data_IF_846350265875
#
_entry.id   IF_846350265875
#
_cell.length_a   1.000
_cell.length_b   1.000
_cell.length_c   1.000
_cell.angle_alpha   90.00
_cell.angle_beta   90.00
_cell.angle_gamma   90.00
#
_symmetry.space_group_name_H-M   'P 1'
#
loop_
_entity.id
_entity.type
_entity.pdbx_description
1 polymer ?
#
# COMPACT_ATOMS: atom_id res chain seq x y z
N UNK A 1 -1.28 34.23 0.10
CA UNK A 1 -1.79 32.80 0.29
C UNK A 1 -1.25 32.09 -0.52
N UNK A 2 0.66 31.86 -0.11
CA UNK A 2 1.50 32.36 -0.98
C UNK A 2 2.23 30.62 -1.20
N UNK A 3 3.17 30.29 -2.17
CA UNK A 3 3.55 28.88 -2.17
C UNK A 3 4.46 28.47 -0.72
N UNK A 4 3.90 27.52 -0.76
CA UNK A 4 4.95 26.65 0.78
C UNK A 4 4.39 27.22 2.57
N UNK A 5 3.35 28.40 2.64
CA UNK A 5 2.40 28.73 2.68
C UNK A 5 1.43 27.73 4.06
N UNK A 6 2.34 27.38 5.06
CA UNK A 6 1.91 26.32 6.19
C UNK A 6 0.29 26.91 6.68
N UNK A 7 -1.07 26.23 6.11
CA UNK A 7 -2.18 26.57 6.82
C UNK A 7 -3.02 25.37 7.15
N UNK A 8 -3.62 25.99 8.38
CA UNK A 8 -4.67 24.99 9.14
C UNK A 8 -6.14 24.58 8.92
N UNK A 9 -6.18 22.98 8.36
CA UNK A 9 -7.32 22.59 7.56
C UNK A 9 -7.94 21.65 8.77
N UNK A 10 -7.71 21.80 9.99
CA UNK A 10 -8.72 20.99 10.91
C UNK A 10 -9.71 21.62 11.44
N UNK A 11 -11.00 20.90 12.11
CA UNK A 11 -12.40 21.08 12.48
C UNK A 11 -12.18 22.70 13.34
N UNK A 12 -11.13 23.15 13.60
CA UNK A 12 -11.15 24.48 14.67
C UNK A 12 -11.79 25.60 13.73
N UNK A 13 -11.69 27.30 13.81
CA UNK A 13 -11.62 28.05 13.16
C UNK A 13 -10.14 27.90 12.23
N UNK A 14 -10.32 29.01 10.96
CA UNK A 14 -10.11 28.82 9.51
C UNK A 14 -9.53 30.34 9.39
N UNK A 15 -7.93 30.69 9.17
CA UNK A 15 -7.72 32.13 8.85
C UNK A 15 -7.44 31.90 7.42
N UNK A 16 -7.20 30.99 7.16
CA UNK A 16 -6.57 31.32 5.57
C UNK A 16 -7.83 30.51 4.31
N UNK A 17 -8.15 29.37 4.93
CA UNK A 17 -8.82 28.59 4.47
C UNK A 17 -10.64 28.01 5.04
N UNK A 18 -10.97 28.35 3.91
CA UNK A 18 -12.99 28.39 3.78
C UNK A 18 -12.91 26.91 4.25
N UNK A 19 -12.79 26.08 2.78
CA UNK A 19 -13.48 24.67 3.27
C UNK A 19 -12.33 23.47 2.08
N UNK A 20 -12.10 23.31 2.79
CA UNK A 20 -11.99 21.63 2.49
C UNK A 20 -12.55 20.50 1.21
N UNK A 21 -12.10 21.16 -0.09
CA UNK A 21 -12.91 20.07 -1.59
C UNK A 21 -13.19 18.15 -1.10
N UNK A 22 -11.73 18.33 -0.65
CA UNK A 22 -11.66 16.82 -0.65
C UNK A 22 -10.34 15.86 -1.21
N UNK A 23 -9.59 14.72 -1.55
CA UNK A 23 -8.29 14.52 -1.89
C UNK A 23 -8.28 15.06 -3.50
N UNK A 24 -6.94 14.86 -3.42
CA UNK A 24 -6.63 15.47 -5.28
C UNK A 24 -5.88 14.05 -5.59
N UNK A 25 -6.67 13.37 -6.47
CA UNK A 25 -5.64 12.57 -7.52
C UNK A 25 -4.14 13.29 -7.73
N UNK A 26 -3.09 12.38 -8.42
CA UNK A 26 -2.09 13.35 -8.73
C UNK A 26 -1.97 13.61 -9.70
N UNK A 27 -2.69 13.03 -10.39
CA UNK A 27 -3.01 13.41 -12.09
C UNK A 27 -3.38 14.66 -12.52
N UNK A 28 -4.01 15.63 -11.04
CA UNK A 28 -5.31 16.43 -11.62
C UNK A 28 -4.37 18.00 -10.36
N UNK A 29 -3.28 17.85 -10.19
CA UNK A 29 -2.17 18.81 -10.16
C UNK A 29 -1.62 19.70 -10.92
N UNK A 30 -1.74 20.95 -10.86
CA UNK A 30 -0.94 22.08 -11.92
C UNK A 30 0.41 21.70 -12.10
N UNK A 31 0.54 22.21 -13.46
CA UNK A 31 2.27 22.32 -13.62
C UNK A 31 3.03 22.30 -12.72
N UNK A 32 2.96 23.42 -11.69
CA UNK A 32 3.37 24.25 -11.24
C UNK A 32 3.72 23.47 -9.47
N UNK A 33 2.59 23.36 -9.48
CA UNK A 33 1.78 22.35 -8.27
C UNK A 33 3.12 20.82 -8.31
N UNK A 34 3.05 20.39 -9.24
CA UNK A 34 4.07 19.37 -9.55
C UNK A 34 5.42 19.30 -9.30
N UNK A 35 5.99 21.27 -9.43
CA UNK A 35 7.34 20.97 -9.67
C UNK A 35 7.29 21.35 -7.98
N UNK A 36 6.42 22.48 -7.63
CA UNK A 36 6.62 22.97 -5.99
C UNK A 36 6.58 21.94 -5.02
N UNK A 37 5.58 20.96 -5.31
CA UNK A 37 5.35 19.41 -4.77
C UNK A 37 6.71 19.01 -4.42
N UNK A 38 8.50 18.87 -4.61
CA UNK A 38 9.02 18.07 -4.44
C UNK A 38 9.99 19.62 -3.21
N UNK A 39 10.00 20.37 -3.58
CA UNK A 39 10.36 21.22 -1.89
C UNK A 39 9.52 21.35 -1.27
N UNK A 40 8.46 21.87 -1.56
CA UNK A 40 7.17 21.74 -0.49
C UNK A 40 7.69 20.19 0.93
N UNK A 41 7.75 18.85 0.03
CA UNK A 41 8.27 17.81 1.07
C UNK A 41 9.31 17.84 1.66
N UNK A 42 10.47 18.79 0.71
CA UNK A 42 11.87 18.55 1.67
C UNK A 42 11.51 19.69 2.72
N UNK A 43 10.83 20.61 2.54
CA UNK A 43 10.54 21.40 4.22
C UNK A 43 10.15 20.66 4.80
N UNK A 44 8.87 19.92 4.50
CA UNK A 44 7.89 18.69 5.39
C UNK A 44 9.11 18.01 6.29
N UNK A 45 10.02 17.38 5.21
CA UNK A 45 10.93 16.90 6.08
C UNK A 45 11.97 16.79 7.21
N UNK A 46 12.61 18.75 6.42
CA UNK A 46 13.43 19.08 7.94
C UNK A 46 12.87 19.42 8.52
N UNK A 47 10.92 19.83 8.82
CA UNK A 47 10.82 20.22 9.89
C UNK A 47 10.17 19.29 10.73
N UNK A 48 10.96 18.01 10.57
CA UNK A 48 10.34 16.32 10.61
C UNK A 48 11.48 15.36 11.14
N UNK A 49 12.49 16.06 11.02
CA UNK A 49 13.97 15.32 10.99
C UNK A 49 14.09 14.04 11.79
N UNK A 50 13.40 14.19 12.93
CA UNK A 50 13.40 13.21 14.26
C UNK A 50 12.60 11.86 14.13
N UNK A 51 12.06 12.09 12.92
CA UNK A 51 10.74 11.30 12.40
C UNK A 51 11.35 10.26 11.30
N UNK A 52 12.13 11.18 10.64
CA UNK A 52 12.89 10.63 9.23
C UNK A 52 14.07 9.99 9.86
N UNK A 53 15.21 10.29 10.14
CA UNK A 53 16.09 10.11 11.13
C UNK A 53 16.01 8.59 12.08
N UNK A 54 14.87 8.43 12.85
CA UNK A 54 14.11 7.76 13.64
C UNK A 54 13.62 6.60 12.66
N UNK A 55 13.15 6.94 11.63
CA UNK A 55 12.90 5.50 10.14
C UNK A 55 14.27 4.86 10.19
N UNK A 56 15.25 5.86 9.76
CA UNK A 56 16.43 4.67 9.56
C UNK A 56 16.81 3.86 10.66
N UNK A 57 16.80 4.21 11.56
CA UNK A 57 17.29 3.63 13.02
C UNK A 57 16.61 2.39 12.81
N UNK A 58 14.93 2.19 13.09
CA UNK A 58 14.10 1.36 13.54
C UNK A 58 13.46 0.31 12.38
N UNK A 59 13.55 0.94 11.39
CA UNK A 59 13.01 0.21 10.14
C UNK A 59 13.82 -1.59 9.46
N UNK A 60 12.84 -2.37 9.55
CA UNK A 60 13.22 -3.59 9.20
C UNK A 60 13.69 -3.93 7.82
N UNK A 61 13.72 -5.18 7.74
CA UNK A 61 13.68 -6.19 6.21
C UNK A 61 11.99 -6.12 5.66
N UNK A 62 11.69 -6.18 4.47
CA UNK A 62 10.56 -6.51 3.49
C UNK A 62 10.38 -7.72 3.72
N UNK A 63 11.47 -8.17 3.38
CA UNK A 63 11.30 -9.94 3.05
C UNK A 63 12.44 -10.64 3.46
N UNK A 64 12.70 -11.64 3.13
CA UNK A 64 14.43 -12.39 3.38
C UNK A 64 14.95 -11.99 2.39
N UNK A 65 14.80 -11.19 1.41
CA UNK A 65 15.74 -10.99 0.02
C UNK A 65 15.82 -9.92 -0.58
N UNK A 66 15.15 -8.54 0.60
CA UNK A 66 14.74 -7.25 0.27
C UNK A 66 14.46 -6.63 1.48
N UNK A 67 15.23 -5.46 1.77
CA UNK A 67 15.27 -4.45 3.41
C UNK A 67 13.98 -3.63 2.86
N UNK A 68 13.45 -2.94 3.55
CA UNK A 68 12.86 -1.88 3.46
C UNK A 68 13.46 -0.77 3.24
N UNK A 69 14.47 -0.27 3.25
CA UNK A 69 15.49 0.91 3.01
C UNK A 69 15.80 0.90 1.18
N UNK A 70 16.13 -0.53 0.99
CA UNK A 70 16.12 -0.31 -0.42
C UNK A 70 14.62 0.57 -1.28
N UNK A 71 14.28 0.47 -0.50
CA UNK A 71 12.65 1.40 -1.56
C UNK A 71 12.43 2.55 -1.71
N UNK A 72 13.61 3.15 -1.14
CA UNK A 72 14.34 4.52 -0.92
C UNK A 72 14.69 4.61 -2.26
N UNK A 73 14.81 5.93 -3.48
CA UNK A 73 15.71 6.12 -4.66
C UNK A 73 17.18 6.20 -4.11
N UNK A 74 18.44 5.66 -4.40
CA UNK A 74 19.83 5.54 -3.95
C UNK A 74 20.13 4.70 -3.16
N UNK A 75 19.09 4.29 -2.59
CA UNK A 75 19.28 3.15 -1.63
C UNK A 75 19.56 1.43 -2.33
N UNK A 76 20.86 1.55 -3.06
CA UNK A 76 21.20 -0.20 -2.77
C UNK A 76 21.70 -0.83 -2.00
N UNK A 77 21.66 -2.05 -2.27
CA UNK A 77 22.07 -3.19 -0.99
C UNK A 77 23.92 -2.83 -0.33
N UNK A 78 24.23 -2.13 -0.78
CA UNK A 78 26.08 -1.42 -0.41
C UNK A 78 25.67 -0.40 0.66
N UNK A 79 24.69 0.22 0.75
CA UNK A 79 24.19 1.60 1.30
C UNK A 79 22.88 0.87 2.48
N UNK A 80 22.47 -0.14 2.24
CA UNK A 80 21.39 -1.09 2.95
C UNK A 80 22.22 -1.52 3.87
N UNK A 81 23.77 -2.60 3.66
CA UNK A 81 24.62 -3.05 4.50
C UNK A 81 25.19 -2.12 5.29
N UNK A 82 26.08 -0.75 4.98
CA UNK A 82 26.54 0.20 5.74
C UNK A 82 25.51 0.80 6.79
N UNK A 83 24.03 1.03 6.55
CA UNK A 83 23.26 1.76 7.17
C UNK A 83 23.00 1.04 8.62
N UNK A 84 22.80 -0.29 8.34
CA UNK A 84 22.54 -1.51 9.20
C UNK A 84 23.83 -1.87 9.88
N UNK A 85 25.11 -1.88 9.77
CA UNK A 85 26.31 -1.60 10.49
C UNK A 85 26.79 -0.59 11.29
N UNK A 86 26.22 0.17 10.81
CA UNK A 86 26.08 1.63 11.80
C UNK A 86 25.24 1.98 12.93
N UNK A 87 24.11 1.67 12.27
CA UNK A 87 22.83 1.70 13.15
C UNK A 87 23.07 0.44 14.35
N UNK A 88 24.14 -0.39 14.22
CA UNK A 88 24.15 -1.27 15.36
C UNK A 88 25.17 -0.88 16.40
N UNK A 89 26.49 -0.19 15.92
CA UNK A 89 26.77 0.91 16.79
C UNK A 89 26.62 1.90 17.56
N UNK A 90 26.00 3.06 17.05
CA UNK A 90 24.87 3.38 17.63
C UNK A 90 23.84 4.41 16.62
N UNK A 91 22.57 4.34 17.16
CA UNK A 91 21.42 5.17 16.18
C UNK A 91 21.90 6.69 15.78
N UNK A 92 21.36 6.76 14.58
CA UNK A 92 22.06 8.20 14.03
C UNK A 92 20.76 9.03 14.55
N UNK A 93 21.57 10.76 14.71
CA UNK A 93 20.82 11.47 15.44
C UNK A 93 20.50 12.72 14.56
N UNK A 94 20.85 13.00 13.41
CA UNK A 94 20.55 13.54 12.13
C UNK A 94 20.91 13.17 10.82
N UNK A 95 20.41 13.94 9.88
CA UNK A 95 20.76 13.35 8.51
C UNK A 95 21.98 13.36 8.39
N UNK A 96 22.61 14.50 8.98
CA UNK A 96 24.32 15.15 8.84
C UNK A 96 25.32 13.83 9.37
N UNK A 97 24.59 13.44 10.77
CA UNK A 97 25.33 11.98 11.59
C UNK A 97 25.23 10.85 10.41
N UNK A 98 24.08 10.48 9.38
CA UNK A 98 23.65 9.36 9.04
C UNK A 98 25.08 10.17 7.37
N UNK A 99 24.85 10.41 7.16
CA UNK A 99 25.37 11.23 5.50
C UNK A 99 27.06 11.02 6.36
N UNK A 100 27.58 11.27 7.44
CA UNK A 100 29.37 11.40 7.21
C UNK A 100 29.20 9.82 7.55
N UNK A 101 28.72 8.99 8.67
CA UNK A 101 29.07 7.52 8.84
C UNK A 101 28.77 6.91 7.67
N UNK A 102 27.69 6.86 6.68
CA UNK A 102 27.68 6.24 5.16
C UNK A 102 28.10 7.07 4.30
N UNK A 103 29.31 6.41 4.03
CA UNK A 103 30.40 7.20 2.82
C UNK A 103 29.67 7.00 1.22
N UNK A 104 29.63 8.27 0.19
CA UNK A 104 29.00 7.92 -1.06
C UNK A 104 27.04 7.85 -0.90
N UNK A 105 26.64 8.00 0.05
CA UNK A 105 25.32 8.31 0.19
C UNK A 105 24.75 9.64 0.08
N UNK A 106 23.30 9.87 -0.97
CA UNK A 106 23.11 11.36 -1.67
C UNK A 106 22.65 11.98 -0.13
N UNK A 107 22.25 12.65 -0.82
CA UNK A 107 21.64 14.18 0.86
C UNK A 107 20.43 13.18 1.10
N UNK A 108 20.19 13.00 2.30
CA UNK A 108 18.57 11.55 2.49
C UNK A 108 17.60 12.66 2.29
N UNK A 109 17.67 13.82 2.83
CA UNK A 109 15.82 14.54 2.26
C UNK A 109 15.82 14.77 1.15
N UNK A 110 16.44 14.57 -0.01
CA UNK A 110 16.21 14.69 -1.09
C UNK A 110 15.84 12.76 -1.92
N UNK A 111 16.74 11.78 -1.12
CA UNK A 111 16.17 10.59 -1.45
C UNK A 111 14.75 10.20 -0.81
N UNK A 112 14.65 10.92 0.10
CA UNK A 112 13.66 10.60 0.79
C UNK A 112 12.10 11.44 0.08
N UNK A 113 12.44 12.33 -0.19
CA UNK A 113 11.65 13.68 -1.23
C UNK A 113 11.02 13.34 -2.35
N UNK A 114 11.86 12.20 -2.60
CA UNK A 114 12.03 11.51 -4.18
C UNK A 114 11.20 10.32 -4.09
N UNK A 115 11.48 9.27 -3.25
CA UNK A 115 10.53 8.55 -2.63
C UNK A 115 8.86 8.90 -2.22
N UNK A 116 8.77 9.98 -1.21
CA UNK A 116 7.35 10.69 -1.01
C UNK A 116 6.62 10.75 -2.49
N UNK A 117 7.25 11.78 -3.31
CA UNK A 117 6.52 12.16 -4.68
C UNK A 117 6.59 10.63 -5.61
N UNK A 118 7.76 9.69 -5.44
CA UNK A 118 7.45 8.49 -6.15
C UNK A 118 5.91 7.57 -5.60
N UNK A 119 5.59 7.71 -4.16
CA UNK A 119 4.36 7.19 -3.88
C UNK A 119 3.38 7.77 -3.90
N UNK A 120 3.65 9.52 -4.05
CA UNK A 120 1.96 10.00 -4.80
C UNK A 120 2.03 10.00 -5.97
N UNK A 121 3.00 9.60 -7.05
CA UNK A 121 2.46 9.90 -8.80
C UNK A 121 1.73 8.37 -8.35
N UNK A 122 0.22 8.85 -9.17
CA UNK A 122 -0.93 7.73 -9.68
C UNK A 122 -0.59 7.15 -11.33
N UNK A 123 -0.22 8.24 -11.61
CA UNK A 123 -0.07 8.26 -13.05
C UNK A 123 0.68 7.03 -13.91
N UNK A 124 1.36 6.41 -12.68
CA UNK A 124 2.60 5.10 -13.28
C UNK A 124 1.81 4.13 -12.93
N UNK A 125 2.06 2.85 -13.86
CA UNK A 125 2.26 1.52 -13.33
C UNK A 125 2.63 0.71 -12.10
N UNK A 126 2.76 1.07 -11.10
CA UNK A 126 3.97 0.75 -9.60
C UNK A 126 4.41 -0.49 -9.91
N UNK A 127 5.36 -1.28 -10.43
CA UNK A 127 6.02 -2.72 -10.27
C UNK A 127 7.29 -2.48 -9.62
N UNK A 128 7.86 -3.78 -9.18
CA UNK A 128 8.91 -4.18 -8.45
C UNK A 128 8.75 -3.52 -7.04
N UNK A 129 9.88 -2.43 -7.11
CA UNK A 129 10.03 -1.89 -5.55
C UNK A 129 8.98 -1.07 -5.41
N UNK A 130 8.65 -0.35 -6.37
CA UNK A 130 7.46 1.21 -6.33
C UNK A 130 6.21 0.63 -6.16
N UNK A 131 5.81 -0.56 -5.79
CA UNK A 131 4.72 -0.89 -5.41
C UNK A 131 4.34 -1.04 -4.45
N UNK A 132 5.65 -0.63 -3.19
CA UNK A 132 5.66 -0.47 -1.62
C UNK A 132 4.80 1.22 -1.53
N UNK A 133 4.45 0.91 -0.28
CA UNK A 133 3.62 2.30 0.12
C UNK A 133 4.52 2.50 1.58
N UNK A 134 5.21 3.67 2.45
CA UNK A 134 5.90 4.10 3.56
C UNK A 134 5.40 5.22 3.95
N UNK A 135 5.83 6.16 3.79
CA UNK A 135 5.06 7.14 3.87
C UNK A 135 3.85 7.76 3.26
N UNK A 136 2.97 7.27 2.62
CA UNK A 136 1.97 7.99 2.28
C UNK A 136 0.97 6.74 1.90
N UNK A 137 -0.60 7.22 2.68
CA UNK A 137 -1.36 6.32 2.29
C UNK A 137 -1.51 5.82 1.22
N UNK A 138 -2.05 4.70 0.59
CA UNK A 138 -2.31 3.58 -0.53
C UNK A 138 -3.14 4.69 -1.10
N UNK A 139 -3.51 5.02 -2.56
CA UNK A 139 -4.28 5.22 -2.88
C UNK A 139 -5.66 4.75 -3.51
N UNK A 140 -7.00 5.00 -3.17
CA UNK A 140 -8.42 4.15 -3.26
C UNK A 140 -8.13 3.62 -5.02
N UNK A 141 -7.62 4.63 -5.82
CA UNK A 141 -7.82 4.69 -7.27
C UNK A 141 -6.73 4.15 -7.68
N UNK A 142 -6.08 3.34 -6.97
CA UNK A 142 -4.71 2.77 -7.80
C UNK A 142 -5.01 1.70 -8.86
N UNK A 143 -4.31 1.59 -10.43
CA UNK A 143 -4.59 1.04 -11.00
C UNK A 143 -4.72 -1.15 -10.65
N UNK A 144 -4.09 -0.82 -9.68
CA UNK A 144 -4.33 -2.50 -8.77
C UNK A 144 -6.10 -2.88 -8.59
N UNK A 145 -6.59 -1.75 -7.91
CA UNK A 145 -7.67 -1.59 -7.46
C UNK A 145 -9.15 -1.36 -8.21
N UNK A 146 -8.48 -0.80 -9.79
CA UNK A 146 -9.32 -0.51 -11.01
C UNK A 146 -9.69 -2.10 -11.47
N UNK A 147 -8.94 -3.01 -11.57
CA UNK A 147 -9.36 -4.50 -11.78
C UNK A 147 -10.36 -5.15 -10.79
N UNK A 148 -9.84 -5.02 -9.62
CA UNK A 148 -11.24 -5.74 -8.75
C UNK A 148 -12.91 -5.12 -9.04
N UNK A 149 -12.72 -3.49 -9.32
CA UNK A 149 -14.07 -3.28 -9.06
C UNK A 149 -15.20 -4.01 -10.60
N UNK A 150 -14.36 -4.38 -12.09
CA UNK A 150 -14.86 -4.83 -13.22
C UNK A 150 -15.44 -6.53 -12.69
N UNK A 151 -14.79 -7.08 -12.38
CA UNK A 151 -15.00 -8.50 -12.15
C UNK A 151 -15.86 -8.65 -10.89
N UNK A 152 -16.51 -7.34 -9.91
CA UNK A 152 -17.83 -7.84 -9.13
C UNK A 152 -18.78 -7.96 -9.83
N UNK A 153 -19.03 -7.32 -11.47
CA UNK A 153 -20.52 -7.05 -11.61
C UNK A 153 -20.41 -8.24 -13.04
N UNK A 154 -19.85 -9.43 -12.90
CA UNK A 154 -20.08 -10.46 -14.02
C UNK A 154 -20.10 -11.46 -13.22
N UNK A 155 -20.09 -12.03 -12.10
CA UNK A 155 -20.02 -12.68 -10.94
C UNK A 155 -21.81 -13.39 -10.61
N UNK A 156 -22.85 -13.22 -11.01
CA UNK A 156 -24.09 -13.98 -10.23
C UNK A 156 -25.06 -14.07 -11.59
N UNK A 157 -24.47 -15.29 -12.80
CA UNK A 157 -25.15 -15.88 -13.43
C UNK A 157 -25.74 -17.27 -12.83
N UNK A 158 -27.03 -16.90 -12.72
CA UNK A 158 -27.91 -18.36 -11.76
C UNK A 158 -27.28 -20.09 -12.28
N UNK A 159 -27.20 -20.39 -11.43
CA UNK A 159 -26.79 -22.05 -11.82
C UNK A 159 -27.85 -22.59 -11.63
N UNK A 160 -29.24 -22.88 -12.25
CA UNK A 160 -29.41 -23.91 -11.97
C UNK A 160 -29.52 -25.17 -12.06
N UNK A 161 -28.96 -25.62 -11.09
CA UNK A 161 -28.86 -27.08 -11.27
C UNK A 161 -29.75 -28.28 -10.82
N UNK A 162 -30.94 -28.62 -11.63
CA UNK A 162 -31.99 -29.77 -11.43
C UNK A 162 -30.98 -30.74 -11.06
N UNK A 163 -31.17 -31.63 -10.03
CA UNK A 163 -30.73 -32.73 -9.10
C UNK A 163 -32.27 -33.37 -8.68
N UNK A 164 -32.90 -33.61 -8.57
CA UNK A 164 -33.88 -34.30 -7.97
C UNK A 164 -34.05 -35.92 -6.75
N UNK A 165 -35.05 -36.07 -6.75
CA UNK A 165 -34.98 -37.29 -5.92
C UNK A 165 -34.15 -36.96 -4.03
N UNK A 166 -34.94 -38.09 -3.06
CA UNK A 166 -36.41 -38.37 -3.40
C UNK A 166 -37.17 -38.27 -1.46
N UNK A 167 -38.10 -37.82 -1.38
CA UNK A 167 -38.31 -38.54 0.04
C UNK A 167 -38.74 -39.48 0.38
N UNK A 168 -38.70 -39.90 1.65
CA UNK A 168 -38.65 -41.29 2.29
C UNK A 168 -39.91 -41.25 2.58
N UNK A 169 -40.82 -42.19 2.55
CA UNK A 169 -41.90 -43.10 3.19
C UNK A 169 -42.01 -44.44 3.09
N UNK A 170 -42.46 -44.85 4.32
CA UNK A 170 -42.70 -46.74 4.40
C UNK A 170 -44.00 -47.40 4.27
N UNK A 171 -44.00 -48.24 3.63
CA UNK A 171 -45.25 -49.08 3.00
C UNK A 171 -45.20 -51.04 3.56
N UNK A 172 -46.21 -51.22 4.05
CA UNK A 172 -45.99 -52.33 5.15
C UNK A 172 -46.10 -53.50 4.24
N UNK A 173 -45.72 -54.81 4.58
CA UNK A 173 -46.07 -56.21 3.68
C UNK A 173 -47.67 -56.40 4.82
N UNK A 174 -48.27 -57.74 4.55
CA UNK A 174 -47.98 -58.95 3.96
C UNK A 174 -48.37 -59.34 2.97
N UNK A 175 -48.94 -60.37 2.01
CA UNK A 175 -49.50 -61.63 3.31
C UNK A 175 -48.56 -62.86 1.81
N UNK A 176 -48.40 -63.83 2.88
CA UNK A 176 -49.03 -65.47 2.24
C UNK A 176 -48.85 -66.27 1.24
N UNK A 177 -48.12 -67.42 1.40
CA UNK A 177 -48.35 -68.69 0.31
C UNK A 177 -49.99 -69.07 -0.32
N UNK A 178 -50.52 -70.47 -0.74
CA UNK A 178 -49.99 -71.28 -1.50
C UNK A 178 -49.62 -72.03 -2.83
N UNK A 179 -49.64 -73.01 -3.88
CA UNK A 179 -49.22 -74.16 -3.36
C UNK A 179 -48.89 -74.58 -4.70
N UNK A 180 -47.88 -76.48 -4.24
CA UNK A 180 -48.01 -76.89 -5.00
C UNK A 180 -47.80 -77.37 -6.59
N UNK A 181 -47.73 -77.90 -7.84
CA UNK A 181 -47.15 -79.57 -7.42
C UNK A 181 -45.90 -80.08 -8.54
N UNK A 182 -46.41 -81.58 -8.48
CA UNK A 182 -45.37 -81.87 -10.00
C UNK A 182 -46.19 -82.51 -11.56
N UNK A 183 -45.29 -82.59 -11.85
CA UNK A 183 -45.12 -83.79 -13.10
C UNK A 183 -45.46 -82.44 -14.15
N UNK A 184 -45.31 -82.67 -15.89
CA UNK A 184 -45.07 -84.13 -16.37
C UNK A 184 -43.27 -83.76 -16.86
#
# INVERSE_FOLDING_TARGET
>A
LDIHDKVYIGSGKRDKVNRVKGLLDFENLTATSRIELEYAIKEIILAHEDIYVKFFNEIDSLNIKMHKLELIPGIGKKHTQMILEERKKEPFKSFEDLKERVPLLGEPVDMLAKRVRLELDTTTVKRGKNKYYMFTQVPSRHPSNRKKKFNKGRGRGRNNRNKGRKPNNRGKKPQNKPSSENKE
#
